data_IF_885880848651
#
_entry.id   IF_885880848651
#
_cell.length_a   1.000
_cell.length_b   1.000
_cell.length_c   1.000
_cell.angle_alpha   90.00
_cell.angle_beta   90.00
_cell.angle_gamma   90.00
#
_symmetry.space_group_name_H-M   'P 1'
#
loop_
_entity.id
_entity.type
_entity.pdbx_description
1 polymer ?
#
# COMPACT_ATOMS: atom_id res chain seq x y z
N UNK A 1 30.99 47.23 71.78
CA UNK A 1 31.34 47.80 70.31
C UNK A 1 31.57 46.53 68.98
N UNK A 2 30.52 47.25 68.23
CA UNK A 2 30.75 46.27 66.70
C UNK A 2 29.62 45.36 66.60
N UNK A 3 28.93 45.95 65.49
CA UNK A 3 27.38 45.14 65.33
C UNK A 3 27.74 44.01 64.13
N UNK A 4 27.39 43.18 64.19
CA UNK A 4 27.28 41.78 63.32
C UNK A 4 25.83 42.07 62.35
N UNK A 5 25.92 42.01 61.66
CA UNK A 5 24.84 42.40 60.64
C UNK A 5 24.83 40.67 60.12
N UNK A 6 23.52 40.21 60.29
CA UNK A 6 23.21 38.75 59.73
C UNK A 6 22.10 39.24 58.56
N UNK A 7 23.23 38.53 57.40
CA UNK A 7 22.64 38.53 55.96
C UNK A 7 21.91 37.47 55.41
N UNK A 8 20.16 37.41 56.15
CA UNK A 8 19.28 36.53 55.05
C UNK A 8 19.48 35.95 54.01
N UNK A 9 20.05 34.88 53.73
CA UNK A 9 19.71 34.34 52.11
C UNK A 9 18.82 33.76 51.90
N UNK A 10 17.94 34.46 51.34
CA UNK A 10 16.57 33.77 50.49
C UNK A 10 16.86 33.14 49.04
N UNK A 11 16.81 31.91 49.35
CA UNK A 11 17.18 30.85 47.86
C UNK A 11 15.67 30.50 47.26
N UNK A 12 15.47 31.47 46.06
CA UNK A 12 14.46 30.86 45.41
C UNK A 12 14.45 29.77 44.91
N UNK A 13 13.93 28.69 45.38
CA UNK A 13 13.76 27.57 44.89
C UNK A 13 12.64 27.94 43.39
N UNK A 14 13.76 27.83 42.29
CA UNK A 14 12.59 27.94 41.31
C UNK A 14 12.08 26.50 40.78
N UNK A 15 11.18 26.02 40.73
CA UNK A 15 10.80 25.21 40.50
C UNK A 15 10.41 24.92 38.78
N UNK A 16 11.11 24.44 38.36
CA UNK A 16 11.34 24.49 37.21
C UNK A 16 10.09 23.28 36.10
N UNK A 17 8.40 23.60 36.04
CA UNK A 17 8.24 22.88 35.35
C UNK A 17 8.51 22.41 34.31
N UNK A 18 9.40 21.36 34.24
CA UNK A 18 9.51 20.34 32.90
C UNK A 18 7.97 20.04 32.22
N UNK A 19 7.43 20.64 31.67
CA UNK A 19 6.52 20.45 30.20
C UNK A 19 7.14 19.61 29.47
N UNK A 20 6.95 18.50 29.57
CA UNK A 20 6.48 17.48 28.65
C UNK A 20 5.76 18.06 27.86
N UNK A 21 6.16 18.25 26.67
CA UNK A 21 5.98 18.59 25.64
C UNK A 21 5.34 17.30 25.18
N UNK A 22 4.08 16.55 24.97
CA UNK A 22 3.74 15.70 24.12
C UNK A 22 3.79 16.16 23.00
N UNK A 23 4.80 15.79 21.92
CA UNK A 23 4.76 15.69 20.36
C UNK A 23 3.33 15.52 20.20
N UNK A 24 2.45 16.30 20.22
CA UNK A 24 1.15 16.07 19.38
C UNK A 24 1.37 16.93 17.84
N UNK A 25 1.37 15.45 17.17
CA UNK A 25 1.30 15.66 15.80
C UNK A 25 0.42 16.30 15.41
N UNK A 26 0.93 17.94 15.42
CA UNK A 26 0.21 18.83 14.44
C UNK A 26 -0.04 18.50 13.36
N UNK A 27 -1.14 18.23 13.02
CA UNK A 27 -1.06 18.21 11.20
C UNK A 27 -0.35 19.14 10.39
N UNK A 28 1.00 19.39 9.79
CA UNK A 28 1.95 19.61 8.92
C UNK A 28 0.75 20.46 7.98
N UNK A 29 0.74 21.65 7.76
CA UNK A 29 0.11 22.29 6.58
C UNK A 29 0.33 21.71 5.49
N UNK A 30 -0.23 22.00 4.20
CA UNK A 30 -0.04 21.21 2.85
C UNK A 30 0.71 19.76 2.82
N UNK A 31 0.23 19.01 3.69
CA UNK A 31 0.34 17.71 3.59
C UNK A 31 -0.82 17.13 3.69
N UNK A 32 -0.98 15.94 3.30
CA UNK A 32 -2.23 14.76 2.74
C UNK A 32 -1.82 13.41 2.90
N UNK A 33 -2.21 12.96 4.23
CA UNK A 33 -1.96 11.35 4.76
C UNK A 33 -3.01 10.46 3.76
N UNK A 34 -2.25 9.53 3.33
CA UNK A 34 -3.15 8.58 3.09
C UNK A 34 -3.18 7.39 3.77
N UNK A 35 -3.87 6.71 4.07
CA UNK A 35 -4.49 6.06 5.53
C UNK A 35 -5.19 4.67 4.23
N UNK A 36 -4.22 3.33 4.39
CA UNK A 36 -4.80 1.90 4.02
C UNK A 36 -5.18 1.06 4.94
N UNK A 37 -6.15 0.65 4.76
CA UNK A 37 -6.99 -0.48 5.36
C UNK A 37 -7.73 -1.76 4.66
N UNK A 38 -6.65 -2.65 4.80
CA UNK A 38 -6.58 -3.79 4.51
C UNK A 38 -7.95 -4.78 5.03
N UNK A 39 -8.73 -5.29 4.34
CA UNK A 39 -9.81 -6.01 4.58
C UNK A 39 -10.09 -7.16 4.17
N UNK A 40 -10.77 -8.23 4.56
CA UNK A 40 -12.28 -8.99 3.54
C UNK A 40 -12.90 -8.28 3.91
N UNK A 41 -14.11 -7.94 2.86
CA UNK A 41 -15.18 -6.73 3.07
C UNK A 41 -14.97 -5.92 3.67
N UNK A 42 -15.64 -6.29 5.12
CA UNK A 42 -15.51 -4.74 6.12
C UNK A 42 -14.65 -5.11 7.52
N UNK A 43 -14.11 -6.53 7.93
CA UNK A 43 -13.51 -7.20 8.65
C UNK A 43 -11.71 -6.56 8.08
N UNK A 44 -10.95 -6.04 9.01
CA UNK A 44 -9.88 -5.64 8.56
C UNK A 44 -8.95 -6.91 9.13
N UNK A 45 -7.66 -7.33 7.83
CA UNK A 45 -6.94 -8.37 8.00
C UNK A 45 -6.15 -8.77 8.98
N UNK A 46 -6.35 -9.71 9.64
CA UNK A 46 -4.99 -9.86 10.97
C UNK A 46 -4.37 -11.08 10.07
N UNK A 47 -3.10 -11.02 9.92
CA UNK A 47 -2.30 -12.33 9.38
C UNK A 47 -1.95 -13.35 10.43
N UNK A 48 -1.70 -14.40 9.73
CA UNK A 48 -1.73 -15.82 10.67
C UNK A 48 -0.93 -16.91 10.09
N UNK A 49 -0.18 -17.81 10.73
CA UNK A 49 0.18 -19.04 9.93
C UNK A 49 -0.90 -20.14 9.96
N UNK A 50 -0.61 -21.14 9.18
CA UNK A 50 -1.84 -22.09 8.77
C UNK A 50 -2.62 -22.86 9.93
N UNK A 51 -2.15 -22.75 11.51
CA UNK A 51 -2.92 -23.09 12.37
C UNK A 51 -3.05 -22.06 13.24
N UNK A 52 -3.54 -20.47 12.59
CA UNK A 52 -3.40 -19.51 13.59
C UNK A 52 -4.65 -19.51 13.94
N UNK A 53 -5.69 -19.26 14.73
CA UNK A 53 -7.06 -19.35 15.20
C UNK A 53 -7.28 -17.91 15.36
N UNK A 54 -6.11 -16.67 15.07
CA UNK A 54 -6.16 -15.30 15.35
C UNK A 54 -6.30 -14.90 13.95
N UNK A 55 -6.16 -15.46 12.77
CA UNK A 55 -5.81 -15.36 10.95
C UNK A 55 -7.57 -14.67 11.08
N UNK A 56 -7.79 -13.43 10.37
CA UNK A 56 -8.77 -13.21 9.91
C UNK A 56 -9.18 -14.39 8.52
N UNK A 57 -10.27 -15.02 8.96
CA UNK A 57 -10.48 -16.14 7.32
C UNK A 57 -11.59 -15.04 6.42
N UNK A 58 -11.78 -15.14 4.97
CA UNK A 58 -12.45 -15.00 4.20
C UNK A 58 -12.88 -16.47 3.28
N UNK A 59 -14.39 -16.10 2.67
CA UNK A 59 -14.90 -17.26 2.32
C UNK A 59 -15.23 -16.78 0.90
N UNK A 60 -14.74 -16.75 -0.36
CA UNK A 60 -14.59 -16.58 -1.58
C UNK A 60 -16.06 -17.10 -1.96
N UNK A 61 -16.54 -15.96 -3.15
CA UNK A 61 -17.84 -16.78 -3.86
C UNK A 61 -18.43 -18.10 -4.22
N UNK A 62 -16.75 -18.91 -4.25
CA UNK A 62 -17.10 -20.05 -4.82
C UNK A 62 -17.02 -20.73 -3.49
N UNK A 63 -17.30 -20.56 -2.36
CA UNK A 63 -16.67 -21.05 -0.69
C UNK A 63 -15.78 -21.58 -0.77
N UNK A 64 -14.63 -21.17 -1.17
CA UNK A 64 -13.45 -21.47 -0.75
C UNK A 64 -12.73 -20.41 0.34
N UNK A 65 -12.49 -21.08 1.40
CA UNK A 65 -12.04 -19.95 2.73
C UNK A 65 -10.94 -20.23 2.71
N UNK A 66 -9.97 -18.94 2.87
CA UNK A 66 -8.46 -18.83 3.13
C UNK A 66 -8.20 -17.33 3.88
N UNK A 67 -7.00 -17.51 4.10
CA UNK A 67 -6.57 -16.44 4.84
C UNK A 67 -5.19 -16.02 4.83
N UNK A 68 -4.50 -15.01 5.08
CA UNK A 68 -3.09 -14.32 4.22
C UNK A 68 -2.13 -14.55 5.67
N UNK A 69 -0.86 -15.24 5.42
CA UNK A 69 -0.09 -15.31 6.38
C UNK A 69 1.07 -14.08 6.47
N UNK A 70 1.28 -13.36 5.00
CA UNK A 70 1.76 -12.42 4.58
C UNK A 70 0.99 -11.25 3.66
N UNK A 71 0.94 -10.05 3.49
CA UNK A 71 0.41 -9.44 2.77
C UNK A 71 1.10 -7.83 2.21
N UNK A 72 1.63 -7.64 0.96
CA UNK A 72 2.36 -6.45 0.63
C UNK A 72 1.99 -6.48 -1.11
N UNK A 73 2.28 -4.64 -0.59
CA UNK A 73 1.93 -4.56 -2.16
C UNK A 73 2.42 -2.78 -2.51
N UNK A 74 2.88 -2.46 -3.58
CA UNK A 74 3.38 -1.33 -4.37
C UNK A 74 2.44 -0.30 -4.19
N UNK A 75 2.49 1.35 -3.85
CA UNK A 75 1.86 2.12 -4.58
C UNK A 75 2.81 2.97 -4.88
N UNK A 76 2.50 4.01 -6.28
CA UNK A 76 3.10 5.02 -6.74
C UNK A 76 2.33 5.61 -7.47
N UNK A 77 2.98 6.71 -8.20
CA UNK A 77 2.59 7.44 -9.26
C UNK A 77 1.06 8.07 -8.92
N UNK A 78 1.42 8.54 -7.55
CA UNK A 78 0.10 9.16 -6.79
C UNK A 78 0.14 10.36 -7.92
N UNK A 79 -1.46 10.95 -7.54
CA UNK A 79 -1.79 12.13 -8.32
C UNK A 79 -3.21 12.33 -7.39
N UNK A 80 -3.31 13.74 -6.70
CA UNK A 80 -4.67 14.08 -6.10
C UNK A 80 -5.39 15.27 -7.36
N UNK A 81 -6.93 15.16 -7.68
CA UNK A 81 -7.30 15.70 -8.80
C UNK A 81 -8.35 16.67 -7.91
N UNK A 82 -8.05 18.03 -8.21
CA UNK A 82 -9.26 18.86 -8.67
C UNK A 82 -10.35 19.32 -8.62
N UNK A 83 -11.50 19.74 -8.34
CA UNK A 83 -12.93 19.70 -8.94
C UNK A 83 -12.81 19.74 -10.24
N UNK A 84 -12.05 20.75 -10.78
CA UNK A 84 -11.79 21.12 -12.00
C UNK A 84 -11.79 19.75 -13.12
N UNK A 85 -10.83 18.96 -12.39
CA UNK A 85 -10.31 17.88 -13.38
C UNK A 85 -8.74 18.12 -13.38
N UNK A 86 -7.98 18.80 -12.99
CA UNK A 86 -6.49 19.59 -12.80
C UNK A 86 -5.59 18.03 -11.78
N UNK A 87 -5.07 17.65 -12.76
CA UNK A 87 -4.20 16.39 -11.54
C UNK A 87 -2.87 17.20 -10.99
N UNK A 88 -2.66 17.13 -9.74
CA UNK A 88 -1.49 17.75 -9.30
C UNK A 88 -1.03 16.11 -9.34
N UNK A 89 0.69 15.79 -9.76
CA UNK A 89 1.29 14.70 -9.34
C UNK A 89 2.08 15.19 -7.76
N UNK A 90 2.25 14.18 -7.45
CA UNK A 90 3.16 14.17 -6.54
C UNK A 90 4.43 12.47 -6.71
N UNK A 91 5.29 13.42 -6.61
CA UNK A 91 6.77 13.00 -7.43
C UNK A 91 7.23 11.49 -8.01
N UNK A 92 6.28 11.71 -9.29
CA UNK A 92 5.89 10.55 -10.11
C UNK A 92 7.03 10.10 -11.07
N UNK A 93 8.05 10.74 -10.82
CA UNK A 93 9.34 10.12 -11.07
C UNK A 93 10.37 9.82 -10.47
N UNK A 94 10.24 9.40 -8.72
CA UNK A 94 10.62 9.73 -8.10
C UNK A 94 10.19 8.58 -6.80
N UNK A 95 11.35 7.40 -7.24
CA UNK A 95 10.15 6.11 -6.47
C UNK A 95 10.52 6.60 -4.42
N UNK A 96 12.05 7.10 -4.74
CA UNK A 96 11.94 7.15 -3.27
C UNK A 96 10.96 8.26 -2.62
N UNK A 97 10.60 8.96 -3.14
CA UNK A 97 9.74 10.21 -2.50
C UNK A 97 8.13 9.63 -2.86
N UNK A 98 8.03 9.40 -4.16
CA UNK A 98 6.85 9.28 -4.87
C UNK A 98 6.23 7.55 -4.67
N UNK A 99 6.94 6.70 -4.02
CA UNK A 99 6.21 5.32 -4.16
C UNK A 99 6.24 4.80 -2.43
N UNK A 100 5.80 3.74 -2.26
CA UNK A 100 5.81 2.59 -1.00
C UNK A 100 5.10 1.66 -0.85
N UNK A 101 5.90 0.68 -0.03
CA UNK A 101 5.63 -0.71 0.27
C UNK A 101 4.45 -0.17 1.49
N UNK A 102 2.86 -1.06 0.78
CA UNK A 102 2.45 -1.10 2.14
C UNK A 102 2.42 -2.75 2.45
N UNK A 103 2.97 -2.97 3.86
CA UNK A 103 2.99 -3.91 4.27
C UNK A 103 2.49 -4.39 5.93
N UNK A 104 1.17 -5.57 5.26
CA UNK A 104 0.34 -5.54 6.59
C UNK A 104 0.73 -5.93 8.10
N UNK A 105 1.85 -6.67 7.92
CA UNK A 105 2.82 -7.14 9.22
C UNK A 105 3.40 -5.74 9.87
N UNK A 106 3.42 -4.53 8.92
CA UNK A 106 4.07 -3.60 9.74
C UNK A 106 3.68 -2.07 9.98
N UNK A 107 2.44 -1.79 10.80
CA UNK A 107 1.46 -0.57 10.88
C UNK A 107 2.02 0.31 10.43
N UNK A 108 3.00 0.71 10.77
CA UNK A 108 3.73 2.24 10.36
C UNK A 108 3.87 2.58 8.39
N UNK A 109 3.49 1.30 7.75
CA UNK A 109 4.10 1.35 6.67
C UNK A 109 2.02 1.63 5.77
N UNK A 110 1.49 1.46 6.74
CA UNK A 110 -0.18 1.62 6.43
C UNK A 110 -0.46 3.00 6.12
N UNK A 111 0.36 4.04 6.63
CA UNK A 111 0.16 5.15 6.76
C UNK A 111 1.34 5.91 5.68
N UNK A 112 1.29 7.14 4.61
CA UNK A 112 2.11 7.42 3.34
C UNK A 112 1.66 8.86 3.77
N UNK A 113 2.69 9.99 4.06
CA UNK A 113 1.91 11.37 4.31
C UNK A 113 2.43 12.18 2.66
N UNK A 114 1.65 12.34 2.11
CA UNK A 114 2.26 13.24 0.83
C UNK A 114 2.64 14.54 1.23
N UNK A 115 3.72 15.32 1.21
CA UNK A 115 3.99 16.55 1.65
C UNK A 115 4.19 17.62 0.78
N UNK A 116 4.21 18.85 1.08
CA UNK A 116 4.02 19.71 -0.09
C UNK A 116 3.20 19.77 -0.87
N UNK A 117 1.54 19.35 -0.54
CA UNK A 117 0.72 19.56 -1.68
C UNK A 117 0.46 20.97 -1.95
N UNK A 118 0.06 21.73 -3.03
CA UNK A 118 -0.70 22.62 -3.39
C UNK A 118 -1.78 22.79 -2.74
N UNK A 119 -2.19 23.89 -1.65
CA UNK A 119 -3.58 24.59 -1.28
C UNK A 119 -4.60 24.33 -2.26
N UNK A 120 -5.99 23.93 -1.82
CA UNK A 120 -6.91 23.35 -2.85
C UNK A 120 -7.71 22.63 -2.30
N UNK A 121 -8.76 22.55 -2.99
CA UNK A 121 -9.81 21.43 -2.80
C UNK A 121 -9.86 20.02 -3.89
N UNK A 122 -9.46 18.84 -3.39
CA UNK A 122 -8.78 17.81 -3.75
C UNK A 122 -10.29 16.58 -4.11
N UNK A 123 -10.88 16.28 -5.13
CA UNK A 123 -12.19 15.09 -5.31
C UNK A 123 -11.83 14.21 -5.53
N UNK A 124 -10.98 14.03 -5.91
CA UNK A 124 -10.58 12.29 -6.32
C UNK A 124 -8.99 12.40 -6.01
N UNK A 125 -8.21 10.93 -5.69
CA UNK A 125 -7.16 10.57 -5.61
C UNK A 125 -6.79 9.29 -7.07
N UNK A 126 -5.65 9.10 -7.22
CA UNK A 126 -5.46 8.38 -8.84
C UNK A 126 -4.18 8.26 -7.79
N UNK A 127 -3.70 6.45 -7.78
CA UNK A 127 -2.48 6.44 -7.68
C UNK A 127 -2.02 4.74 -8.95
N UNK A 128 -0.93 4.31 -8.80
CA UNK A 128 -0.50 3.02 -9.36
C UNK A 128 -0.68 1.80 -8.18
N UNK A 129 -1.32 0.60 -8.31
CA UNK A 129 -0.78 -0.53 -8.08
C UNK A 129 0.32 -1.22 -8.69
N UNK A 130 1.66 -0.97 -8.18
CA UNK A 130 3.01 -1.67 -8.78
C UNK A 130 3.70 -0.29 -9.32
N UNK A 131 4.53 -0.77 -10.03
CA UNK A 131 5.47 0.67 -10.53
C UNK A 131 5.18 0.26 -12.19
N UNK A 132 5.14 1.82 -12.79
CA UNK A 132 5.38 1.82 -13.89
C UNK A 132 6.77 1.45 -14.76
N UNK A 133 6.20 1.01 -16.16
CA UNK A 133 7.76 0.68 -16.75
C UNK A 133 8.78 1.21 -16.87
N UNK A 134 9.06 2.32 -17.14
CA UNK A 134 10.40 3.05 -17.17
C UNK A 134 11.17 2.98 -15.94
N UNK A 135 10.13 2.94 -14.71
CA UNK A 135 10.64 2.85 -13.01
C UNK A 135 11.04 1.70 -12.93
N UNK A 136 10.71 0.63 -13.42
CA UNK A 136 10.70 -0.76 -13.31
C UNK A 136 11.60 -1.65 -13.32
N UNK A 137 13.17 -0.83 -13.35
CA UNK A 137 14.79 -1.33 -13.68
C UNK A 137 15.50 -1.61 -12.50
N UNK A 138 14.77 -1.73 -11.21
CA UNK A 138 15.64 -2.34 -9.78
C UNK A 138 16.49 -1.35 -10.02
N UNK A 139 16.67 0.30 -10.10
CA UNK A 139 17.56 1.42 -10.16
C UNK A 139 18.08 1.70 -9.03
N UNK A 140 18.95 0.66 -8.52
CA UNK A 140 19.73 1.12 -6.78
C UNK A 140 20.36 2.41 -6.71
N UNK A 141 20.65 3.06 -8.12
CA UNK A 141 21.60 3.98 -7.58
C UNK A 141 20.48 5.44 -7.65
N UNK A 142 19.46 5.54 -8.39
CA UNK A 142 18.85 6.54 -8.92
C UNK A 142 17.65 6.67 -7.66
N UNK A 143 17.38 5.31 -7.28
CA UNK A 143 16.14 5.20 -5.97
C UNK A 143 16.78 4.33 -4.88
N UNK A 144 17.91 4.73 -4.51
CA UNK A 144 18.51 3.46 -2.96
C UNK A 144 17.39 3.43 -2.25
N UNK A 145 16.94 4.53 -1.84
CA UNK A 145 15.76 4.04 -0.30
C UNK A 145 13.87 2.99 -0.75
N UNK A 146 13.97 3.26 -1.71
CA UNK A 146 12.69 2.02 -2.30
C UNK A 146 13.30 1.05 -2.88
N UNK A 147 14.50 0.86 -3.13
CA UNK A 147 15.22 0.18 -4.02
C UNK A 147 15.77 -1.07 -2.78
N UNK A 148 16.20 0.04 -1.29
CA UNK A 148 16.44 -0.76 0.11
C UNK A 148 15.03 -1.57 0.75
N UNK A 149 14.01 -0.63 0.53
CA UNK A 149 12.40 -1.02 0.84
C UNK A 149 12.09 -1.94 0.56
N UNK A 150 11.93 -1.90 -1.14
CA UNK A 150 11.23 -3.15 -1.92
C UNK A 150 12.63 -4.21 -2.00
N UNK A 151 13.11 -4.32 -2.15
CA UNK A 151 14.19 -5.13 -2.98
C UNK A 151 15.01 -6.09 -2.64
N UNK A 152 16.01 -6.40 -2.18
CA UNK A 152 16.31 -7.67 -1.61
C UNK A 152 16.44 -8.28 -0.42
N UNK A 153 16.16 -6.95 0.45
CA UNK A 153 16.08 -7.63 1.91
C UNK A 153 14.75 -8.62 2.25
N UNK A 154 14.16 -8.31 3.99
CA UNK A 154 13.19 -8.71 4.66
C UNK A 154 11.75 -8.34 3.71
N UNK A 155 11.86 -7.59 2.83
CA UNK A 155 10.44 -7.14 2.22
C UNK A 155 10.28 -8.42 1.32
N UNK A 156 11.61 -8.77 0.29
CA UNK A 156 11.23 -9.26 -0.95
C UNK A 156 10.39 -9.31 -1.83
N UNK A 157 10.02 -7.59 -2.23
CA UNK A 157 9.26 -7.50 -3.44
C UNK A 157 10.25 -7.20 -4.42
N UNK A 158 11.26 -8.02 -4.92
CA UNK A 158 11.63 -7.69 -6.19
C UNK A 158 11.72 -9.47 -6.42
N UNK A 159 11.85 -9.62 -8.19
CA UNK A 159 11.98 -11.25 -8.93
C UNK A 159 13.60 -11.34 -8.74
N UNK A 160 13.43 -12.58 -7.88
CA UNK A 160 15.21 -13.57 -8.08
C UNK A 160 15.75 -13.13 -9.04
N UNK A 161 15.11 -13.22 -10.39
CA UNK A 161 15.90 -13.02 -11.72
C UNK A 161 16.32 -11.66 -12.78
N UNK A 162 15.57 -10.60 -11.84
CA UNK A 162 16.37 -8.79 -12.03
C UNK A 162 14.79 -8.67 -13.04
N UNK A 163 13.35 -9.29 -12.94
CA UNK A 163 12.76 -8.82 -14.21
C UNK A 163 11.76 -7.25 -13.49
N UNK A 164 12.37 -6.67 -12.54
CA UNK A 164 11.70 -6.10 -11.74
C UNK A 164 11.42 -6.18 -10.69
N UNK A 165 10.22 -5.04 -9.86
CA UNK A 165 9.90 -5.45 -8.42
C UNK A 165 7.92 -6.18 -8.58
N UNK A 166 8.38 -7.19 -7.68
CA UNK A 166 6.77 -7.38 -7.36
C UNK A 166 5.72 -5.93 -6.74
N UNK A 167 4.54 -6.13 -7.83
CA UNK A 167 3.39 -5.91 -7.44
C UNK A 167 2.50 -5.59 -6.30
N UNK A 168 2.42 -6.99 -6.18
CA UNK A 168 2.11 -7.70 -4.79
C UNK A 168 2.34 -8.73 -4.25
N UNK A 169 2.68 -9.21 -3.07
CA UNK A 169 2.98 -10.37 -2.62
C UNK A 169 2.14 -10.72 -1.66
N UNK A 170 1.33 -11.86 -1.84
CA UNK A 170 0.02 -12.49 -1.06
C UNK A 170 0.08 -13.93 -0.99
N UNK A 171 0.99 -14.02 0.79
CA UNK A 171 1.26 -15.33 0.97
C UNK A 171 0.04 -15.97 1.99
N UNK A 172 -0.42 -16.94 2.04
CA UNK A 172 -1.22 -17.83 2.91
C UNK A 172 -1.78 -19.09 2.86
N UNK A 173 -2.87 -19.50 3.11
CA UNK A 173 -3.76 -20.97 3.21
C UNK A 173 -4.76 -20.81 2.22
N UNK A 174 -5.21 -22.23 1.68
CA UNK A 174 -6.46 -22.24 1.22
C UNK A 174 -7.43 -23.01 1.56
N UNK A 175 -8.59 -23.43 1.47
CA UNK A 175 -9.18 -24.76 1.42
C UNK A 175 -9.08 -24.93 3.45
N UNK A 176 -9.77 -26.68 3.65
CA UNK A 176 -10.08 -26.57 5.16
C UNK A 176 -9.02 -27.44 5.40
N UNK A 177 -8.04 -27.88 4.36
CA UNK A 177 -6.60 -28.59 4.89
C UNK A 177 -5.35 -27.45 4.92
N UNK A 178 -5.59 -26.13 5.01
CA UNK A 178 -4.99 -25.57 4.74
C UNK A 178 -3.97 -25.46 3.56
N UNK A 179 -3.76 -25.39 2.64
CA UNK A 179 -2.98 -26.01 1.53
C UNK A 179 -2.50 -24.38 1.44
N UNK A 180 -1.11 -24.66 1.14
CA UNK A 180 -0.19 -22.75 1.15
C UNK A 180 -0.91 -22.28 -0.34
N UNK A 181 -0.83 -20.93 -0.06
CA UNK A 181 -1.11 -19.85 -1.75
C UNK A 181 0.20 -18.84 -1.91
N UNK A 182 0.54 -18.55 -2.70
CA UNK A 182 1.53 -17.88 -3.41
C UNK A 182 1.10 -17.04 -4.26
N UNK A 183 0.96 -15.88 -4.04
CA UNK A 183 0.21 -15.21 -5.55
C UNK A 183 1.00 -13.76 -5.21
N UNK A 184 1.96 -13.82 -5.95
CA UNK A 184 2.63 -12.85 -6.52
C UNK A 184 2.24 -12.14 -8.08
N UNK A 185 2.16 -11.09 -7.90
CA UNK A 185 1.91 -10.13 -9.41
C UNK A 185 3.10 -9.31 -9.65
N UNK A 186 3.64 -8.72 -10.94
CA UNK A 186 4.64 -8.06 -11.63
C UNK A 186 4.69 -8.14 -12.88
N UNK A 187 5.08 -6.85 -12.94
CA UNK A 187 5.07 -6.67 -14.92
C UNK A 187 6.45 -7.88 -15.55
N UNK A 188 6.76 -8.83 -16.39
CA UNK A 188 7.62 -9.45 -16.74
C UNK A 188 8.29 -9.08 -17.69
N UNK A 189 9.08 -9.48 -18.02
CA UNK A 189 10.37 -9.75 -19.42
C UNK A 189 9.81 -10.62 -20.22
N UNK A 190 10.37 -10.59 -21.24
CA UNK A 190 10.83 -11.37 -22.74
C UNK A 190 11.79 -11.79 -23.32
N UNK A 191 12.58 -12.72 -23.27
CA UNK A 191 13.96 -12.62 -24.69
C UNK A 191 15.02 -13.01 -23.58
N UNK A 192 16.05 -12.64 -24.14
CA UNK A 192 17.25 -13.08 -23.72
C UNK A 192 18.29 -11.84 -23.61
N UNK A 193 19.49 -11.77 -23.01
CA UNK A 193 20.33 -10.83 -22.61
C UNK A 193 20.65 -10.17 -23.90
N UNK A 194 20.38 -8.49 -23.84
CA UNK A 194 20.37 -7.76 -24.80
C UNK A 194 19.01 -7.54 -25.95
N UNK A 195 18.16 -8.51 -25.67
CA UNK A 195 16.94 -8.60 -26.71
C UNK A 195 15.97 -8.78 -25.24
N UNK A 196 15.74 -8.07 -23.89
CA UNK A 196 14.76 -7.93 -23.76
C UNK A 196 13.17 -7.26 -24.15
N UNK A 197 12.28 -7.60 -24.25
CA UNK A 197 10.82 -7.02 -24.19
C UNK A 197 9.98 -6.80 -23.08
N UNK A 198 9.43 -6.13 -22.75
CA UNK A 198 7.88 -6.32 -21.96
C UNK A 198 7.17 -7.59 -22.11
N UNK A 199 6.83 -8.35 -21.69
CA UNK A 199 5.79 -9.61 -20.92
C UNK A 199 4.30 -8.98 -20.43
N UNK A 200 3.40 -9.30 -19.61
CA UNK A 200 3.12 -8.64 -19.41
C UNK A 200 2.61 -7.40 -18.37
N UNK A 201 2.18 -6.81 -19.01
CA UNK A 201 2.03 -5.67 -17.97
C UNK A 201 0.96 -5.95 -17.32
N UNK A 202 1.42 -5.98 -15.24
CA UNK A 202 0.32 -6.09 -13.96
C UNK A 202 0.35 -4.57 -13.39
N UNK A 203 1.11 -3.48 -14.16
CA UNK A 203 0.79 -2.47 -13.58
C UNK A 203 -0.99 -1.69 -13.86
N UNK A 204 -1.50 -1.51 -12.57
CA UNK A 204 -2.90 -0.63 -12.77
C UNK A 204 -2.66 0.74 -12.38
N UNK A 205 -3.68 1.41 -12.87
CA UNK A 205 -3.53 3.01 -12.80
C UNK A 205 -5.25 2.66 -11.91
N UNK A 206 -5.64 3.16 -10.51
CA UNK A 206 -6.68 3.29 -9.96
C UNK A 206 -6.87 4.84 -9.69
N UNK A 207 -8.26 5.68 -10.13
CA UNK A 207 -8.65 6.32 -9.85
C UNK A 207 -9.76 6.24 -8.68
N UNK A 208 -9.80 7.07 -7.70
CA UNK A 208 -11.06 6.80 -6.70
C UNK A 208 -11.46 8.07 -6.37
N UNK A 209 -13.41 8.71 -6.24
CA UNK A 209 -13.88 9.64 -5.89
C UNK A 209 -13.45 9.76 -4.76
N UNK A 210 -13.71 10.57 -3.67
CA UNK A 210 -13.88 10.97 -2.67
C UNK A 210 -14.96 11.20 -1.85
N UNK A 211 -15.35 10.56 -0.83
CA UNK A 211 -16.62 10.64 -0.86
C UNK A 211 -17.19 12.32 0.02
N UNK A 212 -16.17 13.05 0.40
CA UNK A 212 -15.97 14.55 0.10
C UNK A 212 -14.83 15.06 0.00
N UNK A 213 -14.71 16.44 -0.73
CA UNK A 213 -13.29 16.92 -0.52
C UNK A 213 -12.56 16.61 0.38
N UNK A 214 -10.95 16.54 0.15
CA UNK A 214 -10.11 16.79 0.65
C UNK A 214 -9.56 18.17 0.81
N UNK A 215 -9.62 18.77 1.86
CA UNK A 215 -9.30 20.12 1.96
C UNK A 215 -7.83 20.73 2.52
N UNK A 216 -7.05 20.82 1.54
CA UNK A 216 -5.47 21.01 1.70
C UNK A 216 -5.48 22.68 1.90
N UNK A 217 -5.15 23.40 3.30
CA UNK A 217 -4.81 24.40 3.72
C UNK A 217 -4.69 25.34 4.83
N UNK A 218 -4.88 25.03 6.03
CA UNK A 218 -4.29 24.87 7.57
C UNK A 218 -4.64 23.74 7.68
N UNK A 219 -4.83 22.77 7.00
CA UNK A 219 -5.31 21.80 7.39
C UNK A 219 -4.93 20.54 6.77
N UNK A 220 -4.30 19.22 7.37
CA UNK A 220 -3.59 17.89 7.07
C UNK A 220 -4.95 17.05 6.55
N UNK A 221 -5.27 16.69 5.27
CA UNK A 221 -6.53 15.72 5.31
C UNK A 221 -5.90 14.50 5.58
N UNK A 222 -6.76 13.55 5.95
CA UNK A 222 -6.08 12.36 5.97
C UNK A 222 -7.72 11.36 4.73
N UNK A 223 -7.10 10.76 4.18
CA UNK A 223 -7.64 9.84 3.16
C UNK A 223 -7.26 8.46 3.69
N UNK A 224 -8.34 8.01 4.18
CA UNK A 224 -8.69 6.37 4.41
C UNK A 224 -8.80 5.45 3.01
N UNK A 225 -8.19 4.91 2.30
CA UNK A 225 -8.12 3.70 1.51
C UNK A 225 -8.53 2.53 1.92
N UNK A 226 -9.38 1.80 1.62
CA UNK A 226 -10.11 0.76 2.23
C UNK A 226 -9.42 -0.15 0.48
N UNK A 227 -8.78 -1.38 1.10
CA UNK A 227 -8.32 -2.37 0.04
C UNK A 227 -9.02 -3.67 0.25
N UNK A 228 -10.07 -4.13 -0.45
CA UNK A 228 -10.29 -5.05 0.11
C UNK A 228 -10.07 -6.42 -0.45
N UNK A 229 -9.33 -7.28 0.13
CA UNK A 229 -9.03 -8.30 -0.79
C UNK A 229 -9.59 -9.77 -0.78
N UNK A 230 -11.13 -9.34 -0.45
CA UNK A 230 -12.19 -9.87 -0.73
C UNK A 230 -12.04 -10.29 -2.52
N UNK A 231 -11.91 -9.10 -2.86
CA UNK A 231 -11.61 -8.88 -4.42
C UNK A 231 -10.40 -10.26 -5.20
N UNK A 232 -9.57 -10.46 -4.51
CA UNK A 232 -8.82 -11.43 -4.55
C UNK A 232 -9.31 -12.74 -5.64
N UNK A 233 -10.15 -13.63 -5.05
CA UNK A 233 -10.26 -14.26 -5.65
C UNK A 233 -12.26 -13.87 -5.74
N UNK A 234 -12.87 -13.05 -5.54
CA UNK A 234 -14.12 -12.86 -5.82
C UNK A 234 -14.31 -11.26 -6.72
N UNK A 235 -13.41 -11.16 -7.92
CA UNK A 235 -13.89 -9.88 -8.05
C UNK A 235 -15.10 -9.52 -9.37
N UNK A 236 -14.85 -8.35 -9.23
CA UNK A 236 -15.70 -7.89 -11.01
C UNK A 236 -15.38 -8.48 -12.12
N UNK A 237 -14.46 -8.88 -12.10
CA UNK A 237 -13.96 -9.32 -13.51
C UNK A 237 -13.70 -10.70 -13.61
N UNK A 238 -13.09 -11.50 -12.48
CA UNK A 238 -12.59 -12.70 -12.43
C UNK A 238 -13.11 -13.37 -10.96
N UNK A 239 -13.97 -14.46 -11.60
CA UNK A 239 -14.56 -15.28 -9.98
C UNK A 239 -13.49 -16.29 -9.79
N UNK A 240 -12.14 -16.89 -8.94
CA UNK A 240 -11.07 -17.73 -9.07
C UNK A 240 -11.46 -18.90 -8.21
N UNK A 241 -10.93 -19.92 -8.77
CA UNK A 241 -11.24 -21.10 -7.76
C UNK A 241 -9.20 -21.39 -7.26
N UNK A 242 -8.85 -21.74 -6.75
CA UNK A 242 -7.39 -22.22 -6.44
C UNK A 242 -7.75 -23.69 -6.05
N UNK A 243 -7.00 -24.12 -7.16
CA UNK A 243 -6.57 -25.68 -7.24
C UNK A 243 -5.25 -26.32 -7.25
N UNK A 244 -5.22 -27.21 -6.91
CA UNK A 244 -3.67 -28.11 -6.84
C UNK A 244 -3.62 -28.74 -8.36
N UNK A 245 -2.25 -27.98 -8.94
CA UNK A 245 -2.10 -28.72 -10.28
C UNK A 245 -1.99 -27.26 -11.08
N UNK A 246 -1.84 -27.75 -12.28
CA UNK A 246 -1.61 -26.54 -13.69
C UNK A 246 -2.98 -26.11 -14.21
N UNK A 247 -3.88 -25.91 -13.40
CA UNK A 247 -5.00 -25.47 -13.51
C UNK A 247 -5.41 -24.43 -15.26
N UNK A 248 -6.11 -25.23 -15.72
CA UNK A 248 -6.59 -24.76 -17.11
C UNK A 248 -7.70 -23.92 -17.70
N UNK A 249 -8.73 -23.96 -16.57
CA UNK A 249 -10.06 -23.99 -17.39
C UNK A 249 -11.03 -22.47 -16.83
N UNK A 250 -10.13 -21.28 -16.30
CA UNK A 250 -10.47 -19.99 -15.64
C UNK A 250 -9.78 -20.24 -13.92
N UNK A 251 -9.81 -21.62 -13.51
CA UNK A 251 -9.22 -22.06 -12.45
C UNK A 251 -7.52 -21.73 -12.09
N UNK A 252 -7.21 -21.33 -11.14
CA UNK A 252 -5.32 -20.88 -10.80
C UNK A 252 -4.83 -21.70 -9.87
N UNK A 253 -3.70 -22.09 -9.79
CA UNK A 253 -2.79 -23.02 -9.14
C UNK A 253 -2.97 -21.99 -7.70
N UNK A 254 -2.80 -22.58 -6.51
CA UNK A 254 -2.04 -21.70 -5.56
C UNK A 254 -0.35 -20.91 -5.58
N UNK A 255 0.09 -21.49 -6.81
CA UNK A 255 1.44 -20.50 -7.00
C UNK A 255 1.24 -19.80 -8.26
N UNK A 256 1.26 -18.63 -8.24
CA UNK A 256 0.87 -17.89 -9.50
C UNK A 256 2.52 -17.02 -9.61
N UNK A 257 2.89 -17.42 -9.77
CA UNK A 257 4.23 -16.22 -10.33
C UNK A 257 4.90 -16.45 -12.19
N UNK A 258 3.86 -16.80 -12.57
CA UNK A 258 3.71 -16.78 -14.21
C UNK A 258 2.94 -15.74 -15.04
N UNK A 259 3.26 -15.29 -15.91
CA UNK A 259 2.06 -14.01 -16.33
C UNK A 259 0.81 -14.35 -16.94
N UNK A 260 0.80 -15.52 -17.53
CA UNK A 260 -0.64 -15.44 -18.20
C UNK A 260 -2.03 -15.99 -17.25
N UNK A 261 -1.62 -16.52 -15.77
CA UNK A 261 -2.74 -16.46 -15.04
C UNK A 261 -2.47 -15.55 -13.80
N UNK A 262 -1.46 -14.96 -13.69
CA UNK A 262 -1.45 -13.62 -12.85
C UNK A 262 -2.53 -12.59 -13.04
N UNK A 263 -2.54 -12.16 -14.59
CA UNK A 263 -2.87 -11.43 -14.77
C UNK A 263 -4.82 -11.38 -14.56
N UNK A 264 -5.58 -12.29 -14.03
CA UNK A 264 -6.85 -12.36 -13.37
C UNK A 264 -6.69 -11.92 -12.33
N UNK A 265 -6.00 -11.98 -11.15
CA UNK A 265 -5.60 -11.53 -10.27
C UNK A 265 -5.29 -9.86 -10.18
N UNK A 266 -4.47 -9.66 -10.61
CA UNK A 266 -4.00 -8.06 -11.53
C UNK A 266 -5.25 -7.51 -11.15
N UNK A 267 -6.03 -7.85 -12.52
CA UNK A 267 -7.56 -7.28 -13.11
C UNK A 267 -8.32 -7.04 -11.50
N UNK A 268 -8.59 -8.61 -10.76
CA UNK A 268 -9.35 -8.02 -9.83
C UNK A 268 -8.91 -7.07 -8.58
N UNK A 269 -6.84 -7.14 -8.50
CA UNK A 269 -6.76 -6.23 -7.79
C UNK A 269 -7.19 -4.89 -7.94
N UNK A 270 -6.91 -4.56 -9.22
CA UNK A 270 -6.03 -3.34 -9.88
C UNK A 270 -6.83 -2.82 -10.55
N UNK A 271 -8.17 -3.38 -11.20
CA UNK A 271 -9.38 -3.58 -12.06
C UNK A 271 -8.70 -3.09 -13.47
N UNK A 272 -9.30 -2.54 -14.63
CA UNK A 272 -8.84 -3.46 -15.46
C UNK A 272 -8.65 -2.48 -16.38
N UNK A 273 -8.61 -0.88 -15.94
CA UNK A 273 -8.00 0.29 -16.16
C UNK A 273 -9.19 1.11 -16.64
N UNK A 274 -10.70 0.32 -16.65
CA UNK A 274 -12.41 0.95 -16.88
C UNK A 274 -12.18 2.08 -15.36
N UNK A 275 -12.89 3.07 -15.71
CA UNK A 275 -13.05 3.97 -14.50
C UNK A 275 -14.55 3.87 -13.35
N UNK A 276 -14.89 2.28 -14.28
CA UNK A 276 -15.85 1.96 -13.07
C UNK A 276 -15.51 0.56 -12.35
N UNK A 277 -14.37 0.47 -12.54
CA UNK A 277 -13.87 -0.69 -11.81
C UNK A 277 -11.89 -0.64 -11.45
N UNK A 278 -12.23 0.09 -10.11
CA UNK A 278 -11.16 0.29 -9.25
C UNK A 278 -10.31 -1.03 -8.94
N UNK A 279 -11.05 -2.16 -8.96
CA UNK A 279 -10.63 -3.39 -8.08
C UNK A 279 -11.01 -3.52 -6.92
N UNK A 280 -9.66 -3.73 -6.03
CA UNK A 280 -10.27 -3.77 -4.14
C UNK A 280 -10.21 -2.53 -4.00
N UNK A 281 -9.81 -1.09 -4.31
CA UNK A 281 -9.80 0.20 -3.91
C UNK A 281 -11.51 0.74 -3.57
N UNK A 282 -11.29 1.33 -2.71
CA UNK A 282 -12.53 2.32 -2.51
C UNK A 282 -11.84 3.44 -1.36
N UNK A 283 -12.18 4.77 -1.19
CA UNK A 283 -12.38 5.64 -0.32
C UNK A 283 -13.31 5.34 0.43
N UNK A 284 -12.87 5.39 2.03
CA UNK A 284 -14.00 4.77 3.05
C UNK A 284 -14.03 6.44 3.72
N UNK A 285 -13.04 7.14 3.91
CA UNK A 285 -13.38 8.58 4.83
C UNK A 285 -12.52 9.19 4.20
N UNK A 286 -12.84 10.67 4.82
CA UNK A 286 -11.95 11.60 4.43
C UNK A 286 -11.78 12.79 5.67
N UNK A 287 -10.89 12.47 6.34
CA UNK A 287 -10.87 13.92 7.68
C UNK A 287 -10.17 15.15 6.87
N UNK A 288 -10.84 16.08 6.95
CA UNK A 288 -9.93 17.67 7.34
C UNK A 288 -9.29 18.31 8.40
#
# INVERSE_FOLDING_TARGET
MQNLKKYLLLSAFSLGIISCQNSDDNPVANNVTLEFNNTFKNTTIILGGSTSAMATTNTSAEGQVHHFSELKYVISNIRLIKADGNEVPYKINDLDQGATVIDQSKPETLRYILSNIPAGEYKRIKFGLGVKRDLNVLDQVRFPKFYATAGANDTQMMWEWGAGYRFTKIEGFYGTDNKQMSIHTGSTIKGSEGNFTQGVDAYREVTLDLPKNAIVDNKAPKITVKADFDKLLTGKINTIVLVTGTGSDGNATPNIHTANQMIKFVDNLGGNGSSDISGMFSVSSVEN
#
